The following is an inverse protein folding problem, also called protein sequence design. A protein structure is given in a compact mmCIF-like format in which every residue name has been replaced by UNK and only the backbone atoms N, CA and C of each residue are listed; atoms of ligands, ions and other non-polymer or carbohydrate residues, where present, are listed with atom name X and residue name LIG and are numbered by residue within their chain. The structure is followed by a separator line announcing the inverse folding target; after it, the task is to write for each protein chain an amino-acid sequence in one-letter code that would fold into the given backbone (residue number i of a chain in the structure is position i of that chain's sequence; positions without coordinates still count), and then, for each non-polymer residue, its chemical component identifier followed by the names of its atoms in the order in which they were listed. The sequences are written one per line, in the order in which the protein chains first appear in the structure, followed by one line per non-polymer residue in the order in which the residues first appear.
data_IF_454908537710
#
_entry.id   IF_454908537710
#
_cell.length_a   1.000
_cell.length_b   1.000
_cell.length_c   1.000
_cell.angle_alpha   90.00
_cell.angle_beta   90.00
_cell.angle_gamma   90.00
#
_symmetry.space_group_name_H-M   'P 1'
#
loop_
_entity.id
_entity.type
_entity.pdbx_description
1 polymer ?
#
# COMPACT_ATOMS: atom_id res chain seq x y z
N UNK A 1 3.57 -12.42 10.09
CA UNK A 1 2.34 -12.14 10.71
C UNK A 1 1.12 -12.73 9.91
N UNK A 2 0.49 -14.03 10.47
CA UNK A 2 -0.68 -14.11 9.72
C UNK A 2 -1.55 -13.70 10.22
N UNK A 3 -2.94 -13.40 9.42
CA UNK A 3 -4.05 -12.56 10.28
C UNK A 3 -4.82 -12.99 10.94
N UNK A 4 -4.82 -14.30 11.70
CA UNK A 4 -5.97 -14.85 12.81
C UNK A 4 -4.44 -14.59 13.66
N UNK A 5 -3.37 -14.44 13.47
CA UNK A 5 -2.60 -14.36 14.57
C UNK A 5 -2.72 -12.42 15.23
N UNK A 6 -2.89 -11.82 13.99
CA UNK A 6 -3.25 -10.30 14.23
C UNK A 6 -4.44 -9.84 15.23
N UNK A 7 -5.21 -10.71 14.71
CA UNK A 7 -6.64 -10.54 15.09
C UNK A 7 -6.50 -11.06 16.14
N UNK A 8 -5.91 -12.09 16.54
CA UNK A 8 -5.79 -12.44 18.66
C UNK A 8 -5.52 -11.36 19.35
N UNK A 9 -4.09 -10.41 18.91
CA UNK A 9 -3.49 -9.91 19.37
C UNK A 9 -3.88 -8.60 19.53
N UNK A 10 -4.94 -8.17 18.40
CA UNK A 10 -5.01 -6.64 18.26
C UNK A 10 -6.15 -6.43 19.72
N UNK A 11 -5.64 -5.77 20.35
CA UNK A 11 -6.97 -5.26 21.25
C UNK A 11 -8.14 -3.95 20.64
N UNK A 12 -7.48 -3.36 19.72
CA UNK A 12 -8.66 -2.36 19.06
C UNK A 12 -8.52 -0.97 19.78
N UNK A 13 -7.16 -0.67 20.46
CA UNK A 13 -7.26 0.29 20.82
C UNK A 13 -6.81 1.76 19.97
N UNK A 14 -6.89 1.76 18.86
CA UNK A 14 -6.60 2.76 18.00
C UNK A 14 -5.42 3.84 17.72
N UNK A 15 -4.43 3.40 18.84
CA UNK A 15 -3.29 4.19 18.79
C UNK A 15 -2.18 3.98 17.34
N UNK A 16 -2.40 3.14 16.79
CA UNK A 16 -1.70 2.91 15.74
C UNK A 16 -2.34 3.67 14.60
N UNK A 17 -3.94 4.47 14.28
CA UNK A 17 -4.28 5.19 13.92
C UNK A 17 -3.74 6.67 14.62
N UNK A 18 -3.94 7.00 15.53
CA UNK A 18 -3.47 8.01 16.05
C UNK A 18 -2.14 9.06 15.75
N UNK A 19 -1.07 7.88 15.59
CA UNK A 19 0.40 8.15 15.37
C UNK A 19 0.42 7.88 14.01
N UNK A 20 -0.16 7.99 13.37
CA UNK A 20 -0.55 7.90 11.34
C UNK A 20 -0.33 9.20 11.23
N UNK A 21 0.86 9.94 10.63
CA UNK A 21 1.15 10.92 10.25
C UNK A 21 0.35 11.40 9.18
N UNK A 22 0.21 10.12 7.71
CA UNK A 22 -0.27 10.07 6.81
C UNK A 22 -1.56 9.88 6.94
N UNK A 23 -2.26 9.56 7.72
CA UNK A 23 -3.78 8.95 7.77
C UNK A 23 -3.69 7.98 7.49
N UNK A 24 -3.59 7.06 6.79
CA UNK A 24 -3.36 6.00 5.98
C UNK A 24 -4.27 5.05 6.85
N UNK A 25 -4.44 4.84 8.20
CA UNK A 25 -4.48 3.48 8.71
C UNK A 25 -6.49 4.32 9.06
N UNK A 26 -7.10 3.17 8.47
CA UNK A 26 -8.46 3.28 8.83
C UNK A 26 -8.87 2.18 9.53
N UNK A 27 -10.01 2.38 10.28
CA UNK A 27 -10.87 0.97 11.09
C UNK A 27 -11.80 0.27 10.49
N UNK A 28 -12.22 -1.16 10.43
CA UNK A 28 -13.13 -1.60 10.12
C UNK A 28 -14.51 -1.34 10.41
N UNK A 29 -15.64 -1.12 10.04
CA UNK A 29 -16.80 -1.34 11.16
C UNK A 29 -17.32 -2.52 10.99
N UNK A 30 -18.57 -2.22 12.37
CA UNK A 30 -19.44 -3.63 12.45
C UNK A 30 -19.94 -4.36 10.74
N UNK A 31 -20.08 -3.94 10.08
CA UNK A 31 -20.63 -4.22 9.00
C UNK A 31 -19.54 -5.53 8.43
N UNK A 32 -18.46 -5.49 8.28
CA UNK A 32 -17.42 -6.11 7.57
C UNK A 32 -17.57 -7.12 8.58
N UNK A 33 -18.05 -7.91 9.65
CA UNK A 33 -18.11 -9.00 10.17
C UNK A 33 -17.19 -8.05 11.89
N UNK A 34 -17.95 -9.12 12.94
CA UNK A 34 -17.97 -9.24 14.71
C UNK A 34 -16.12 -9.26 14.46
N UNK A 35 -15.51 -10.14 13.69
CA UNK A 35 -14.16 -10.87 14.39
C UNK A 35 -12.95 -9.72 13.82
N UNK A 36 -13.80 -9.03 12.74
CA UNK A 36 -12.71 -7.87 12.12
C UNK A 36 -13.31 -6.32 12.81
N UNK A 37 -14.11 -5.96 13.15
CA UNK A 37 -15.13 -4.71 13.69
C UNK A 37 -13.63 -4.40 14.54
N UNK A 38 -13.50 -2.86 14.03
CA UNK A 38 -12.24 -1.89 14.85
C UNK A 38 -11.21 -2.22 14.47
N UNK A 39 -10.80 -3.34 13.85
CA UNK A 39 -9.34 -3.55 13.72
C UNK A 39 -8.55 -2.57 12.45
N UNK A 40 -7.01 -2.42 12.68
CA UNK A 40 -6.85 -1.11 11.44
C UNK A 40 -6.78 -1.84 10.45
N UNK A 41 -6.95 -1.24 8.96
CA UNK A 41 -6.65 -1.54 7.39
C UNK A 41 -6.22 -0.09 7.05
N UNK A 42 -5.65 -0.85 5.70
CA UNK A 42 -5.21 0.42 4.70
C UNK A 42 -6.15 0.29 3.49
N UNK A 43 -6.76 1.56 3.15
CA UNK A 43 -7.05 1.47 2.27
C UNK A 43 -6.49 2.33 0.48
N UNK A 44 -5.37 1.57 0.18
CA UNK A 44 -4.14 2.48 -1.00
C UNK A 44 -4.31 3.13 -1.72
N UNK A 45 -5.93 3.21 -2.00
CA UNK A 45 -6.71 4.55 -3.27
C UNK A 45 -6.93 5.39 -2.71
N UNK A 46 -7.27 5.54 -0.94
CA UNK A 46 -7.43 6.55 -0.64
C UNK A 46 -6.50 7.18 -0.06
N UNK A 47 -5.59 6.25 0.70
CA UNK A 47 -4.14 7.25 1.26
C UNK A 47 -3.33 5.53 1.58
N UNK A 48 -2.05 6.08 0.38
CA UNK A 48 -0.96 4.71 1.02
C UNK A 48 0.09 5.15 1.93
N UNK A 49 0.56 4.12 2.80
CA UNK A 49 1.35 3.91 3.83
C UNK A 49 2.83 4.54 3.53
N UNK A 50 3.64 5.51 3.85
CA UNK A 50 4.75 6.13 4.03
C UNK A 50 5.55 4.95 4.84
N UNK A 51 5.38 4.17 5.23
CA UNK A 51 6.28 2.78 5.85
C UNK A 51 7.26 3.40 6.82
N UNK A 52 6.50 4.76 7.88
CA UNK A 52 7.13 5.25 8.59
C UNK A 52 7.27 4.45 10.23
N UNK A 53 6.82 3.48 10.46
CA UNK A 53 7.03 2.15 10.94
C UNK A 53 6.12 2.90 12.63
N UNK A 54 5.55 3.93 12.76
CA UNK A 54 5.02 4.72 14.00
C UNK A 54 4.07 4.28 14.55
N UNK A 55 3.11 3.14 14.01
CA UNK A 55 2.24 2.51 14.22
C UNK A 55 2.88 1.61 15.08
N UNK A 56 3.82 0.67 14.67
CA UNK A 56 4.33 -0.42 15.58
C UNK A 56 5.15 -0.26 16.81
N UNK A 57 5.86 1.02 16.29
CA UNK A 57 6.21 1.81 18.45
C UNK A 57 5.16 1.79 19.05
N UNK A 58 3.71 1.90 18.92
CA UNK A 58 3.03 2.19 19.86
C UNK A 58 1.92 0.83 20.12
N UNK A 59 2.17 0.06 19.23
CA UNK A 59 1.29 -1.08 19.43
C UNK A 59 1.60 -1.91 20.65
N UNK A 60 1.22 -1.90 21.93
CA UNK A 60 1.08 -2.47 23.40
C UNK A 60 1.04 -3.53 23.05
N UNK A 61 0.36 -4.74 22.32
CA UNK A 61 0.61 -6.08 22.33
C UNK A 61 1.04 -6.49 21.28
N UNK A 62 1.95 -5.74 20.80
CA UNK A 62 2.67 -6.26 19.71
C UNK A 62 1.95 -6.57 18.16
N UNK A 63 1.02 -6.75 17.91
CA UNK A 63 -0.05 -7.41 17.11
C UNK A 63 0.73 -7.08 15.43
N UNK A 64 1.23 -5.32 15.84
CA UNK A 64 1.84 -4.37 14.36
C UNK A 64 3.48 -4.82 15.21
N UNK A 65 4.37 -5.07 14.46
CA UNK A 65 5.52 -5.60 15.00
C UNK A 65 6.58 -4.68 14.02
N UNK A 66 7.39 -4.31 14.80
CA UNK A 66 8.47 -3.11 14.20
C UNK A 66 9.30 -3.99 12.52
N UNK A 67 9.83 -3.98 11.94
CA UNK A 67 10.41 -4.74 10.77
C UNK A 67 10.90 -3.37 9.99
N UNK A 68 12.49 -4.08 9.34
CA UNK A 68 12.72 -2.86 7.80
C UNK A 68 11.78 -2.58 7.35
N UNK A 69 11.75 -1.04 6.30
CA UNK A 69 10.50 -0.29 5.42
C UNK A 69 10.69 -1.30 4.59
N UNK A 70 11.83 -1.59 4.14
CA UNK A 70 11.99 -2.52 2.80
C UNK A 70 11.18 -4.28 2.96
N UNK A 71 11.44 -4.50 4.31
CA UNK A 71 10.55 -6.13 4.37
C UNK A 71 9.27 -5.91 4.65
N UNK A 72 8.60 -5.00 4.74
CA UNK A 72 7.08 -4.44 4.71
C UNK A 72 6.65 -5.39 3.43
N UNK A 73 5.54 -6.55 4.06
CA UNK A 73 4.66 -7.12 2.84
C UNK A 73 3.11 -6.99 3.46
N UNK A 74 2.54 -5.82 2.76
CA UNK A 74 1.30 -5.66 2.40
C UNK A 74 0.40 -5.58 1.50
N UNK A 75 1.17 -6.59 0.46
CA UNK A 75 0.48 -6.66 -0.88
C UNK A 75 1.55 -6.30 -1.61
N UNK A 76 1.57 -6.51 -3.31
CA UNK A 76 1.89 -6.41 -4.65
C UNK A 76 1.12 -5.24 -5.28
N UNK A 77 1.91 -4.31 -5.79
CA UNK A 77 0.88 -3.82 -6.87
C UNK A 77 1.19 -4.01 -7.98
N UNK A 78 0.05 -4.29 -8.70
CA UNK A 78 -0.16 -4.94 -10.20
C UNK A 78 -0.83 -4.03 -11.25
N UNK A 79 0.01 -3.80 -11.95
CA UNK A 79 -0.26 -2.77 -13.45
C UNK A 79 -0.99 -3.70 -14.39
N UNK A 80 -2.22 -2.50 -14.70
CA UNK A 80 -2.97 -2.84 -16.13
C UNK A 80 -2.89 -2.26 -17.25
N UNK A 81 -1.53 -2.49 -17.84
CA UNK A 81 -1.16 -1.75 -19.15
C UNK A 81 -1.80 -1.33 -20.47
N UNK A 82 -2.93 -1.53 -20.42
CA UNK A 82 -4.45 -1.26 -21.01
C UNK A 82 -4.92 -0.39 -20.83
N UNK A 83 -4.80 0.06 -19.38
CA UNK A 83 -5.50 1.28 -18.72
C UNK A 83 -4.20 2.33 -18.36
N UNK A 84 -3.30 2.24 -18.67
CA UNK A 84 -2.26 2.60 -18.66
C UNK A 84 -1.77 3.80 -19.43
N UNK A 85 -1.70 5.30 -19.12
CA UNK A 85 -0.82 6.10 -20.08
C UNK A 85 0.24 5.85 -21.02
N UNK A 86 1.10 5.36 -20.59
CA UNK A 86 3.02 5.07 -20.78
C UNK A 86 2.82 4.33 -21.98
N UNK A 87 1.62 3.01 -21.59
CA UNK A 87 1.66 1.51 -22.70
C UNK A 87 0.32 2.23 -23.64
N UNK A 88 -0.28 3.33 -23.64
CA UNK A 88 -1.48 3.47 -24.80
C UNK A 88 -0.78 3.44 -26.27
N UNK A 89 -1.48 2.90 -27.07
CA UNK A 89 -1.54 2.59 -28.59
C UNK A 89 -2.48 3.25 -28.74
N UNK A 90 -1.88 4.46 -30.20
CA UNK A 90 -0.60 4.12 -31.06
C UNK A 90 0.19 5.22 -30.70
N UNK A 91 -0.41 6.09 -29.62
CA UNK A 91 0.49 7.45 -28.79
C UNK A 91 0.75 7.10 -27.25
N UNK A 92 1.60 6.47 -27.27
CA UNK A 92 2.15 6.58 -25.77
C UNK A 92 2.43 7.67 -25.10
N UNK A 93 1.72 8.09 -23.83
CA UNK A 93 2.24 9.44 -23.16
C UNK A 93 2.90 8.99 -21.88
N UNK A 94 4.17 10.29 -21.97
CA UNK A 94 4.98 10.12 -20.68
C UNK A 94 4.51 10.45 -19.70
N UNK A 95 4.10 9.43 -18.11
CA UNK A 95 3.40 9.97 -17.28
C UNK A 95 4.60 9.66 -15.60
N UNK A 96 5.24 8.15 -15.18
CA UNK A 96 5.37 7.64 -14.79
C UNK A 96 5.09 8.37 -13.01
N UNK A 97 3.92 8.41 -12.40
CA UNK A 97 3.65 9.43 -11.53
C UNK A 97 3.75 8.13 -10.63
N UNK A 98 3.50 7.29 -10.90
CA UNK A 98 3.37 5.60 -9.80
C UNK A 98 5.14 5.60 -9.24
N UNK A 99 5.97 5.81 -10.55
CA UNK A 99 7.49 5.61 -10.23
C UNK A 99 8.06 6.90 -9.28
N UNK A 100 7.72 8.07 -9.39
CA UNK A 100 8.31 9.10 -8.79
C UNK A 100 7.49 8.81 -7.38
N UNK A 101 5.69 8.38 -6.99
CA UNK A 101 5.37 8.36 -5.67
C UNK A 101 5.86 7.11 -5.24
N UNK A 102 6.56 6.08 -5.69
CA UNK A 102 6.86 5.02 -5.01
C UNK A 102 8.59 5.45 -4.37
N UNK A 103 8.43 4.98 -2.65
CA UNK A 103 9.43 5.39 -1.22
C UNK A 103 10.88 4.11 -2.17
N UNK A 104 10.44 3.24 -2.70
CA UNK A 104 11.86 2.21 -3.33
C UNK A 104 12.32 2.57 -5.50
N UNK A 105 12.60 3.69 -4.98
CA UNK A 105 12.41 3.74 -6.75
C UNK A 105 13.40 3.06 -7.52
N UNK A 106 13.84 2.19 -8.52
CA UNK A 106 14.68 1.71 -8.48
C UNK A 106 14.99 0.32 -8.36
N UNK A 107 14.22 -0.23 -7.14
CA UNK A 107 14.19 -1.23 -6.68
C UNK A 107 12.90 -2.29 -6.78
N UNK A 108 11.81 -1.69 -6.00
CA UNK A 108 10.57 -1.60 -6.21
C UNK A 108 9.68 -1.62 -7.52
N UNK A 109 9.89 -0.66 -7.88
CA UNK A 109 9.40 -0.21 -9.06
C UNK A 109 10.83 0.30 -10.05
N UNK A 110 10.54 0.11 -11.34
CA UNK A 110 11.92 0.93 -12.41
C UNK A 110 10.91 0.99 -13.52
N UNK A 111 11.46 2.19 -14.43
CA UNK A 111 10.75 2.71 -15.31
C UNK A 111 11.27 2.64 -16.85
N UNK A 112 10.95 2.13 -17.76
CA UNK A 112 11.35 1.68 -19.13
C UNK A 112 11.23 3.25 -20.15
N UNK A 113 11.26 3.26 -21.32
CA UNK A 113 11.00 3.75 -22.44
C UNK A 113 9.29 4.59 -22.40
N UNK A 114 9.10 5.94 -22.25
CA UNK A 114 7.70 6.45 -22.32
C UNK A 114 7.46 6.61 -20.76
N UNK A 115 8.00 6.25 -19.70
CA UNK A 115 8.12 6.51 -18.58
C UNK A 115 7.22 5.04 -18.37
N UNK A 116 7.00 3.87 -19.05
CA UNK A 116 6.55 2.34 -18.39
C UNK A 116 6.89 1.91 -17.37
N UNK A 117 6.08 2.04 -16.52
CA UNK A 117 6.22 1.25 -15.22
C UNK A 117 6.68 -0.25 -15.00
N UNK A 118 7.59 -0.47 -14.56
CA UNK A 118 7.70 -2.00 -14.34
C UNK A 118 7.56 -2.24 -12.73
N UNK A 119 6.93 -3.11 -12.28
CA UNK A 119 7.15 -3.83 -10.65
C UNK A 119 7.48 -4.96 -10.77
N UNK A 120 8.39 -4.99 -9.53
CA UNK A 120 9.18 -5.98 -9.29
C UNK A 120 8.35 -6.70 -7.92
N UNK A 121 7.65 -7.55 -8.20
CA UNK A 121 7.00 -8.19 -6.72
C UNK A 121 7.90 -8.36 -5.52
N UNK A 122 8.79 -9.11 -5.76
CA UNK A 122 9.70 -9.34 -4.63
C UNK A 122 10.20 -8.21 -3.90
N UNK A 123 10.18 -6.71 -4.37
CA UNK A 123 10.91 -5.86 -3.92
C UNK A 123 9.71 -5.07 -3.33
N UNK A 124 8.17 -5.03 -3.66
CA UNK A 124 7.20 -4.12 -3.61
C UNK A 124 6.44 -4.16 -2.14
N UNK A 125 6.39 -3.57 -1.49
CA UNK A 125 5.93 -3.82 0.14
C UNK A 125 4.67 -3.34 0.25
N UNK A 126 3.82 -3.29 -1.12
CA UNK A 126 2.66 -3.15 -1.31
C UNK A 126 1.89 -1.54 -0.64
N UNK A 127 2.77 -0.65 -0.19
CA UNK A 127 2.13 0.62 0.15
C UNK A 127 1.22 1.13 -0.05
N UNK A 128 1.03 1.25 -1.24
CA UNK A 128 -0.45 2.11 -2.28
C UNK A 128 -0.05 3.24 -1.94
N UNK A 129 1.12 3.72 -2.69
CA UNK A 129 1.34 5.29 -2.81
C UNK A 129 1.45 5.20 -4.13
N UNK A 130 1.57 4.42 -5.34
CA UNK A 130 1.89 4.15 -6.24
C UNK A 130 -0.15 4.48 -6.71
N UNK A 131 -1.09 3.24 -6.41
CA UNK A 131 -2.22 3.28 -6.55
C UNK A 131 -2.86 4.80 -6.31
N UNK A 132 -2.75 5.21 -5.38
CA UNK A 132 -3.13 6.64 -4.66
C UNK A 132 -2.64 7.86 -5.89
N UNK A 133 -1.35 7.47 -6.11
CA UNK A 133 -1.30 8.66 -6.89
C UNK A 133 -1.36 8.56 -8.93
N UNK A 134 -1.89 7.61 -8.64
CA UNK A 134 -2.43 6.97 -10.21
C UNK A 134 -3.35 7.91 -11.05
N UNK A 135 -2.99 8.74 -11.92
CA UNK A 135 -3.99 9.79 -12.52
C UNK A 135 -5.08 9.15 -13.58
N UNK A 136 -4.98 7.72 -13.42
CA UNK A 136 -5.94 7.25 -14.35
C UNK A 136 -7.05 6.85 -13.42
N UNK A 137 -8.54 7.12 -14.04
CA UNK A 137 -9.94 6.64 -13.40
C UNK A 137 -10.01 5.69 -14.13
N UNK A 138 -10.56 4.56 -13.38
CA UNK A 138 -10.15 3.60 -12.52
C UNK A 138 -8.39 3.58 -12.42
N UNK A 139 -7.84 3.57 -11.27
CA UNK A 139 -6.59 3.38 -11.34
C UNK A 139 -5.67 2.16 -12.08
N UNK A 140 -4.50 2.64 -13.32
CA UNK A 140 -4.24 1.28 -13.91
C UNK A 140 -2.94 0.01 -12.71
N UNK A 141 -3.28 1.00 -11.92
CA UNK A 141 -2.13 0.28 -10.81
C UNK A 141 -2.69 0.06 -9.18
N UNK A 142 -3.20 -1.09 -9.29
CA UNK A 142 -3.42 -1.49 -7.99
C UNK A 142 -2.60 -2.42 -7.26
N UNK A 143 -3.44 -2.45 -5.66
CA UNK A 143 -2.05 -3.04 -5.35
C UNK A 143 -2.93 -4.02 -4.45
N UNK A 144 -2.93 -5.46 -4.64
CA UNK A 144 -3.51 -6.72 -4.08
C UNK A 144 -2.76 -7.00 -2.90
N UNK A 145 -3.63 -7.46 -1.66
CA UNK A 145 -3.03 -7.83 -0.72
C UNK A 145 -2.42 -9.66 -0.73
N UNK A 146 -1.48 -10.00 -0.22
CA UNK A 146 -0.72 -11.07 0.11
C UNK A 146 -1.27 -12.09 1.02
#
# INVERSE_FOLDING_TARGET
MEEEEFLSRCIRCFQCGEVCENGCIQFNGIDRGLDVAFTPYIHPRTQGCTTCMKCTEVCPTGALQPVAPKEVKMGVARLNEDMCYSFAEPAPRTCGVCYRACPFPGHAMTIGLYDQPQVHPDACVGCGLCEQACVHLPQAIRIIPV
#
